data_IF_016936581178
#
_entry.id   IF_016936581178
#
_cell.length_a   1.000
_cell.length_b   1.000
_cell.length_c   1.000
_cell.angle_alpha   90.00
_cell.angle_beta   90.00
_cell.angle_gamma   90.00
#
_symmetry.space_group_name_H-M   'P 1'
#
loop_
_entity.id
_entity.type
_entity.pdbx_description
1 polymer ?
#
# COMPACT_ATOMS: atom_id res chain seq x y z
N UNK A 1 -20.50 -39.61 -31.45
CA UNK A 1 -20.31 -39.79 -30.41
C UNK A 1 -19.36 -37.95 -30.73
N UNK A 2 -20.50 -36.52 -30.50
CA UNK A 2 -20.12 -35.43 -30.81
C UNK A 2 -19.50 -34.58 -30.28
N UNK A 3 -18.33 -34.25 -30.64
CA UNK A 3 -17.48 -32.94 -29.72
C UNK A 3 -18.27 -31.97 -29.09
N UNK A 4 -18.00 -31.72 -28.20
CA UNK A 4 -18.61 -30.47 -27.52
C UNK A 4 -17.66 -29.09 -27.94
N UNK A 5 -18.64 -27.73 -28.60
CA UNK A 5 -18.15 -26.94 -28.93
C UNK A 5 -17.18 -26.02 -28.25
N UNK A 6 -16.87 -25.56 -28.36
CA UNK A 6 -15.65 -24.66 -27.15
C UNK A 6 -16.55 -23.39 -27.25
N UNK A 7 -16.27 -23.60 -25.82
CA UNK A 7 -17.33 -22.24 -25.03
C UNK A 7 -16.64 -21.26 -25.69
N UNK A 8 -17.66 -20.68 -26.37
CA UNK A 8 -17.47 -19.18 -27.01
C UNK A 8 -16.71 -17.88 -25.73
N UNK A 9 -15.70 -18.09 -25.91
CA UNK A 9 -14.76 -16.49 -25.42
C UNK A 9 -15.66 -15.61 -26.24
N UNK A 10 -16.01 -14.50 -25.27
CA UNK A 10 -16.65 -13.35 -25.67
C UNK A 10 -15.80 -12.40 -26.53
N UNK A 11 -15.17 -13.09 -27.75
CA UNK A 11 -14.82 -11.41 -28.29
C UNK A 11 -15.37 -10.23 -28.22
N UNK A 12 -14.91 -9.73 -27.35
CA UNK A 12 -15.27 -8.07 -27.27
C UNK A 12 -14.58 -7.59 -28.52
N UNK A 13 -15.14 -7.58 -29.81
CA UNK A 13 -14.88 -6.93 -31.00
C UNK A 13 -15.12 -5.52 -30.97
N UNK A 14 -14.27 -4.71 -30.52
CA UNK A 14 -14.53 -3.48 -30.28
C UNK A 14 -13.76 -1.99 -29.60
N UNK A 15 -12.57 -3.13 -28.81
CA UNK A 15 -12.57 -2.09 -27.97
C UNK A 15 -10.55 -1.29 -28.84
N UNK A 16 -10.52 0.00 -28.79
CA UNK A 16 -9.36 0.28 -28.88
C UNK A 16 -8.14 0.07 -28.44
N UNK A 17 -6.93 0.05 -29.13
CA UNK A 17 -6.16 -0.21 -28.33
C UNK A 17 -5.87 0.73 -27.15
N UNK A 18 -4.92 0.34 -26.47
CA UNK A 18 -4.48 1.25 -25.46
C UNK A 18 -2.86 1.97 -25.32
N UNK A 19 -2.68 2.95 -25.06
CA UNK A 19 -0.96 2.90 -25.37
C UNK A 19 -0.54 3.92 -23.65
N UNK A 20 0.15 3.82 -23.22
CA UNK A 20 1.23 4.63 -22.09
C UNK A 20 2.48 4.64 -22.25
N UNK A 21 2.87 5.31 -22.01
CA UNK A 21 4.53 5.54 -21.40
C UNK A 21 4.58 4.66 -19.92
N UNK A 22 5.43 3.62 -20.22
CA UNK A 22 5.54 2.40 -19.30
C UNK A 22 6.93 2.52 -17.89
N UNK A 23 8.23 3.61 -17.95
CA UNK A 23 8.55 3.83 -17.58
C UNK A 23 8.46 5.07 -16.70
N UNK A 24 9.10 5.54 -15.81
CA UNK A 24 9.50 6.70 -15.18
C UNK A 24 9.30 8.13 -15.42
N UNK A 25 8.60 8.86 -15.44
CA UNK A 25 8.85 10.60 -15.76
C UNK A 25 10.10 10.97 -15.76
N UNK A 26 10.51 11.55 -16.78
CA UNK A 26 11.92 12.02 -16.66
C UNK A 26 13.13 11.71 -17.57
N UNK A 27 14.43 11.90 -17.35
CA UNK A 27 15.39 11.76 -18.50
C UNK A 27 16.18 10.38 -18.06
N UNK A 28 16.23 9.40 -18.89
CA UNK A 28 16.83 8.22 -19.15
C UNK A 28 17.04 7.59 -19.90
N UNK A 29 18.24 6.30 -20.30
CA UNK A 29 18.73 5.93 -21.53
C UNK A 29 17.59 5.44 -21.85
N UNK A 30 16.87 4.51 -21.46
CA UNK A 30 15.57 4.15 -22.52
C UNK A 30 14.36 4.67 -21.80
N UNK A 31 13.43 4.52 -22.60
CA UNK A 31 12.12 4.55 -22.26
C UNK A 31 11.03 3.70 -23.27
N UNK A 32 10.20 3.37 -22.32
CA UNK A 32 9.54 2.39 -22.52
C UNK A 32 7.89 2.67 -23.14
N UNK A 33 7.35 2.74 -24.32
CA UNK A 33 5.43 2.70 -24.67
C UNK A 33 5.07 1.46 -24.58
N UNK A 34 4.35 0.86 -24.16
CA UNK A 34 3.85 -0.16 -23.96
C UNK A 34 2.10 -0.04 -24.69
N UNK A 35 2.01 -0.73 -25.47
CA UNK A 35 0.71 -1.08 -26.38
C UNK A 35 -0.07 -2.08 -26.07
N UNK A 36 -1.22 -2.49 -25.58
CA UNK A 36 -2.42 -3.53 -25.68
C UNK A 36 -3.63 -3.69 -25.99
N UNK A 37 -4.01 -4.40 -27.16
CA UNK A 37 -5.18 -4.97 -27.74
C UNK A 37 -5.18 -5.49 -28.26
N UNK A 38 -6.44 -6.01 -29.27
CA UNK A 38 -6.13 -7.00 -30.35
C UNK A 38 -5.61 -6.76 -31.29
N UNK A 39 -4.59 -7.96 -31.70
CA UNK A 39 -4.31 -8.10 -33.26
C UNK A 39 -3.28 -6.57 -33.60
N UNK A 40 -2.03 -6.50 -32.73
CA UNK A 40 -0.93 -5.58 -32.95
C UNK A 40 -0.15 -5.49 -34.25
N UNK A 41 0.11 -7.16 -34.63
CA UNK A 41 1.03 -6.84 -35.66
C UNK A 41 1.25 -5.87 -36.85
N UNK A 42 -0.24 -5.62 -37.07
CA UNK A 42 -0.52 -4.83 -38.25
C UNK A 42 -0.27 -3.31 -37.70
N UNK A 43 -0.66 -2.68 -36.50
CA UNK A 43 0.28 -1.84 -35.16
C UNK A 43 1.31 -1.36 -35.52
N UNK A 44 2.04 -2.37 -35.06
CA UNK A 44 3.65 -2.82 -34.82
C UNK A 44 4.36 -2.38 -36.56
N UNK A 45 3.77 -3.08 -37.88
CA UNK A 45 4.20 -2.91 -39.42
C UNK A 45 3.94 -0.95 -39.62
N UNK A 46 2.71 -0.59 -38.83
CA UNK A 46 2.64 0.70 -39.32
C UNK A 46 3.51 1.66 -38.70
N UNK A 47 3.70 1.07 -37.31
CA UNK A 47 4.70 1.82 -36.21
C UNK A 47 6.46 1.94 -37.17
N UNK A 48 6.77 0.61 -37.43
CA UNK A 48 7.91 0.19 -37.58
C UNK A 48 8.52 0.11 -39.15
N UNK A 49 7.67 -0.34 -39.77
CA UNK A 49 7.98 -0.48 -41.17
C UNK A 49 8.00 -2.69 -40.88
N UNK A 50 7.69 -3.11 -39.49
CA UNK A 50 8.43 -4.25 -39.03
C UNK A 50 7.44 -5.05 -38.75
N UNK A 51 7.09 -6.65 -39.28
CA UNK A 51 5.70 -7.45 -38.42
C UNK A 51 7.42 -7.91 -37.31
N UNK A 52 7.51 -8.12 -36.00
CA UNK A 52 8.34 -8.47 -34.88
C UNK A 52 7.65 -10.10 -34.88
N UNK A 53 8.40 -10.78 -34.87
CA UNK A 53 8.15 -12.41 -33.67
C UNK A 53 7.80 -12.16 -32.43
N UNK A 54 7.45 -12.96 -32.07
CA UNK A 54 6.44 -13.13 -30.78
C UNK A 54 8.01 -13.28 -29.99
N UNK A 55 8.29 -12.11 -28.65
CA UNK A 55 9.22 -12.46 -27.92
C UNK A 55 10.19 -12.27 -28.36
N UNK A 56 10.70 -11.38 -29.77
CA UNK A 56 12.17 -11.59 -30.13
C UNK A 56 12.43 -9.72 -29.97
N UNK A 57 13.68 -9.60 -29.63
CA UNK A 57 13.53 -7.81 -29.76
C UNK A 57 14.56 -7.91 -31.18
N UNK A 58 13.80 -7.07 -31.45
CA UNK A 58 13.21 -6.23 -33.14
C UNK A 58 13.72 -5.04 -33.48
N UNK A 59 15.02 -4.84 -33.79
CA UNK A 59 15.81 -3.37 -34.16
C UNK A 59 14.87 -2.92 -35.04
N UNK A 60 14.36 -1.54 -34.99
CA UNK A 60 13.44 -0.84 -35.54
C UNK A 60 13.65 0.63 -35.59
N UNK A 61 13.78 1.83 -36.56
CA UNK A 61 13.36 2.70 -36.75
C UNK A 61 11.45 3.44 -36.55
N UNK A 62 11.22 4.09 -35.44
CA UNK A 62 9.74 4.53 -35.80
C UNK A 62 9.34 5.73 -36.61
N UNK A 63 8.32 5.38 -36.99
CA UNK A 63 8.65 6.94 -38.31
C UNK A 63 7.03 7.13 -37.57
N UNK A 64 7.55 8.27 -38.03
CA UNK A 64 5.88 9.50 -37.98
C UNK A 64 5.13 9.42 -39.29
N UNK A 65 3.74 9.90 -39.12
CA UNK A 65 2.99 10.05 -40.60
C UNK A 65 3.58 10.34 -41.44
N UNK A 66 4.31 11.23 -41.67
CA UNK A 66 4.95 11.62 -43.09
C UNK A 66 6.12 10.78 -43.31
N UNK A 67 6.38 9.89 -42.57
CA UNK A 67 7.52 8.54 -43.06
C UNK A 67 9.08 9.29 -42.36
N UNK A 68 8.98 10.38 -41.57
CA UNK A 68 10.15 10.68 -41.35
C UNK A 68 10.35 9.75 -40.03
N UNK A 69 11.90 9.22 -39.34
CA UNK A 69 12.15 8.82 -38.46
C UNK A 69 12.22 10.22 -37.40
N UNK A 70 11.24 8.89 -35.97
CA UNK A 70 10.96 9.39 -34.58
C UNK A 70 12.21 9.63 -33.77
N UNK A 71 12.64 7.49 -33.92
CA UNK A 71 13.61 7.15 -33.21
C UNK A 71 13.88 6.11 -33.67
N UNK A 72 15.04 5.07 -33.28
CA UNK A 72 15.43 3.82 -33.54
C UNK A 72 15.56 2.99 -31.96
N UNK A 73 14.86 1.63 -31.90
CA UNK A 73 15.10 1.48 -30.33
C UNK A 73 14.91 0.04 -30.46
N UNK A 74 14.59 -0.71 -30.01
CA UNK A 74 13.65 -2.13 -30.37
C UNK A 74 12.49 -2.00 -29.58
N UNK A 75 11.94 -3.25 -31.11
CA UNK A 75 10.30 -3.25 -30.96
C UNK A 75 10.00 -4.88 -30.31
N UNK A 76 9.32 -5.22 -29.31
CA UNK A 76 8.75 -6.59 -28.57
C UNK A 76 7.77 -6.63 -28.49
N UNK A 77 7.11 -7.61 -29.35
CA UNK A 77 5.83 -8.09 -29.61
C UNK A 77 5.26 -9.03 -28.39
N UNK A 78 4.20 -9.20 -27.77
CA UNK A 78 3.74 -10.25 -26.92
C UNK A 78 2.66 -10.95 -27.06
N UNK A 79 2.53 -11.46 -27.68
CA UNK A 79 0.97 -12.44 -28.53
C UNK A 79 0.29 -12.73 -27.30
N UNK A 80 -0.97 -12.44 -27.89
CA UNK A 80 -2.21 -13.02 -26.35
C UNK A 80 -1.64 -14.69 -26.66
N UNK A 81 -2.24 -15.63 -25.86
CA UNK A 81 -2.80 -14.63 -23.97
C UNK A 81 -1.16 -14.61 -23.78
N UNK A 82 -0.07 -14.89 -24.16
CA UNK A 82 1.27 -15.13 -23.25
C UNK A 82 1.60 -13.49 -22.94
N UNK A 83 1.06 -12.40 -22.74
CA UNK A 83 1.31 -11.32 -22.55
C UNK A 83 1.22 -10.71 -21.41
N UNK A 84 1.22 -9.54 -20.46
CA UNK A 84 1.18 -8.92 -19.07
C UNK A 84 -0.33 -8.83 -18.86
N UNK A 85 -1.35 -8.35 -19.93
CA UNK A 85 -2.72 -7.93 -19.56
C UNK A 85 -3.63 -9.65 -20.38
N UNK A 86 -2.89 -10.31 -21.17
CA UNK A 86 -3.98 -11.55 -21.97
C UNK A 86 -4.10 -10.77 -22.98
N UNK A 87 -4.06 -9.77 -23.09
CA UNK A 87 -4.08 -9.18 -24.73
C UNK A 87 -2.88 -9.39 -25.99
N UNK A 88 -3.04 -8.90 -26.97
CA UNK A 88 -1.27 -8.47 -27.69
C UNK A 88 -0.94 -7.28 -27.06
N UNK A 89 0.49 -7.16 -27.07
CA UNK A 89 1.29 -6.67 -26.23
C UNK A 89 2.62 -6.42 -26.87
N UNK A 90 2.73 -4.78 -27.40
CA UNK A 90 3.62 -4.30 -28.28
C UNK A 90 4.65 -3.10 -26.93
N UNK A 91 5.61 -3.53 -27.05
CA UNK A 91 6.80 -2.89 -26.10
C UNK A 91 7.21 -1.93 -27.45
N UNK A 92 7.24 -0.68 -26.96
CA UNK A 92 8.17 0.19 -27.63
C UNK A 92 9.51 0.89 -26.93
N UNK A 93 10.64 0.66 -27.21
CA UNK A 93 11.64 0.54 -26.38
C UNK A 93 12.37 1.62 -27.21
N UNK A 94 12.49 3.08 -26.67
CA UNK A 94 13.53 4.21 -27.59
C UNK A 94 14.33 5.36 -26.36
N UNK A 95 15.01 5.73 -26.76
CA UNK A 95 15.72 7.06 -26.13
C UNK A 95 14.64 7.40 -25.06
N UNK A 96 15.14 7.90 -23.91
CA UNK A 96 14.79 7.85 -22.62
C UNK A 96 14.57 9.40 -22.73
N UNK A 97 14.25 10.06 -23.51
CA UNK A 97 14.27 11.66 -23.70
C UNK A 97 12.55 12.13 -23.52
N UNK A 98 12.00 12.79 -22.80
CA UNK A 98 10.35 13.16 -22.82
C UNK A 98 9.37 13.74 -24.17
N UNK A 99 10.92 15.24 -24.71
CA UNK A 99 9.82 14.87 -25.98
C UNK A 99 9.83 13.51 -26.61
N UNK A 100 10.68 12.79 -26.65
CA UNK A 100 10.72 11.46 -28.16
C UNK A 100 9.93 10.91 -27.64
N UNK A 101 9.43 10.17 -26.36
CA UNK A 101 8.51 9.62 -25.94
C UNK A 101 7.29 10.28 -26.19
N UNK A 102 7.06 11.55 -26.26
CA UNK A 102 5.65 11.93 -25.90
C UNK A 102 5.58 11.99 -27.62
N UNK A 103 6.65 12.31 -28.72
CA UNK A 103 6.28 12.15 -29.84
C UNK A 103 5.67 10.59 -30.24
N UNK A 104 6.38 10.06 -29.88
CA UNK A 104 5.71 7.95 -29.93
C UNK A 104 4.86 7.90 -29.34
N UNK A 105 4.25 8.39 -28.19
CA UNK A 105 3.26 8.08 -27.69
C UNK A 105 1.65 8.71 -28.37
N UNK A 106 2.09 10.28 -29.21
CA UNK A 106 1.18 10.78 -30.24
C UNK A 106 0.77 9.67 -31.61
N UNK A 107 2.30 9.22 -31.76
CA UNK A 107 2.28 8.55 -33.14
C UNK A 107 1.25 7.12 -32.46
N UNK A 108 0.98 6.26 -31.70
CA UNK A 108 0.44 5.66 -31.01
C UNK A 108 -0.91 5.68 -31.08
N UNK A 109 -1.10 6.98 -30.79
CA UNK A 109 -2.66 7.42 -30.81
C UNK A 109 -3.30 7.81 -32.35
N UNK A 110 -2.03 8.43 -33.24
CA UNK A 110 -2.84 8.68 -34.55
C UNK A 110 -2.62 7.10 -35.38
N UNK A 111 -2.13 5.91 -34.61
CA UNK A 111 -2.30 4.47 -35.32
C UNK A 111 -3.70 4.45 -34.97
N UNK A 112 -4.15 4.70 -33.79
CA UNK A 112 -6.02 4.10 -33.70
C UNK A 112 -5.83 3.66 -31.91
N UNK A 113 -4.50 3.92 -31.01
CA UNK A 113 -4.44 3.82 -30.05
C UNK A 113 -5.10 4.99 -28.75
N UNK A 114 -5.99 4.62 -27.86
CA UNK A 114 -6.38 6.07 -27.02
C UNK A 114 -5.17 5.31 -25.84
N UNK A 115 -5.32 6.54 -25.03
CA UNK A 115 -4.37 6.71 -23.76
C UNK A 115 -5.24 5.85 -22.86
N UNK A 116 -4.19 4.83 -22.51
CA UNK A 116 -4.64 3.89 -21.37
C UNK A 116 -5.07 4.68 -19.75
N UNK A 117 -5.91 4.35 -19.18
CA UNK A 117 -6.34 4.80 -17.84
C UNK A 117 -5.47 4.60 -16.44
N UNK A 118 -5.03 5.22 -15.49
CA UNK A 118 -4.56 5.08 -14.46
C UNK A 118 -4.73 3.46 -13.52
N UNK A 119 -3.42 2.36 -14.29
CA UNK A 119 -3.96 1.08 -13.71
C UNK A 119 -4.51 0.15 -14.38
N UNK A 120 -5.00 0.29 -16.02
CA UNK A 120 -5.61 -0.05 -16.62
C UNK A 120 -5.04 -1.54 -17.32
N UNK A 121 -3.70 -1.34 -17.68
CA UNK A 121 -3.16 -2.74 -17.96
C UNK A 121 -2.86 -4.00 -17.07
N UNK A 122 -3.44 -3.31 -15.49
CA UNK A 122 -3.11 -4.45 -14.13
C UNK A 122 -4.76 -5.23 -14.13
N UNK A 123 -5.49 -4.11 -14.53
CA UNK A 123 -7.11 -3.93 -14.90
C UNK A 123 -7.51 -5.07 -15.87
N UNK A 124 -6.96 -4.83 -16.57
CA UNK A 124 -7.01 -5.78 -17.88
C UNK A 124 -6.24 -7.01 -17.79
N UNK A 125 -4.93 -7.26 -16.95
CA UNK A 125 -4.44 -8.60 -16.62
C UNK A 125 -5.35 -9.04 -15.11
N UNK A 126 -6.16 -8.63 -14.44
CA UNK A 126 -7.04 -9.12 -13.67
C UNK A 126 -8.18 -9.76 -14.35
N UNK A 127 -9.44 -8.59 -15.11
CA UNK A 127 -10.00 -9.54 -15.80
C UNK A 127 -9.93 -10.30 -16.82
N UNK A 128 -8.80 -10.61 -17.10
CA UNK A 128 -8.28 -11.40 -18.37
C UNK A 128 -8.03 -12.72 -17.49
N UNK A 129 -7.56 -12.63 -15.45
CA UNK A 129 -6.83 -13.63 -15.20
C UNK A 129 -5.40 -13.78 -16.04
N UNK A 130 -4.20 -13.01 -15.55
CA UNK A 130 -3.04 -13.30 -15.62
C UNK A 130 -2.00 -13.42 -15.10
N UNK A 131 -1.53 -14.28 -14.17
CA UNK A 131 -0.33 -14.90 -13.48
C UNK A 131 0.47 -15.35 -11.99
N UNK A 132 0.29 -16.75 -12.58
CA UNK A 132 1.58 -17.36 -12.17
C UNK A 132 1.54 -19.31 -12.54
N UNK A 133 1.87 -20.16 -12.76
CA UNK A 133 2.08 -21.37 -12.89
C UNK A 133 0.59 -22.08 -12.29
N UNK A 134 -0.63 -21.48 -12.04
CA UNK A 134 -1.69 -21.47 -11.93
C UNK A 134 -2.79 -20.78 -12.13
N UNK A 135 -2.29 -19.64 -13.07
CA UNK A 135 -2.92 -19.05 -14.22
C UNK A 135 -4.18 -18.22 -13.95
N UNK A 136 -4.06 -17.70 -12.70
CA UNK A 136 -5.19 -16.65 -12.59
C UNK A 136 -4.53 -15.56 -11.78
N UNK A 137 -4.96 -14.02 -11.95
CA UNK A 137 -4.27 -13.21 -11.30
C UNK A 137 -5.44 -12.69 -10.75
N UNK A 138 -5.29 -12.74 -9.41
CA UNK A 138 -6.61 -12.40 -8.49
C UNK A 138 -6.21 -10.60 -8.14
N UNK A 139 -7.22 -10.23 -7.24
CA UNK A 139 -6.90 -8.47 -7.25
C UNK A 139 -6.12 -8.75 -6.16
N UNK A 140 -5.55 -9.29 -4.85
CA UNK A 140 -4.35 -9.62 -4.28
C UNK A 140 -3.28 -9.45 -4.48
N UNK A 141 -3.04 -9.99 -5.90
CA UNK A 141 -1.85 -10.16 -6.41
C UNK A 141 -1.54 -8.74 -7.75
N UNK A 142 -3.30 -8.15 -8.04
CA UNK A 142 -3.01 -6.92 -8.90
C UNK A 142 -2.63 -5.57 -8.09
N UNK A 143 -3.28 -5.40 -6.62
CA UNK A 143 -2.68 -4.98 -6.18
C UNK A 143 -1.27 -4.74 -5.68
N UNK A 144 -0.94 -5.78 -5.01
CA UNK A 144 0.37 -6.07 -4.93
C UNK A 144 2.04 -5.64 -6.07
N UNK A 145 1.06 -5.47 -7.41
CA UNK A 145 2.15 -4.90 -8.27
C UNK A 145 2.19 -3.36 -7.77
N UNK A 146 1.44 -2.69 -7.71
CA UNK A 146 1.44 -1.33 -6.75
C UNK A 146 2.53 -0.74 -5.46
N UNK A 147 1.85 -1.57 -5.11
CA UNK A 147 2.72 -2.48 -3.49
C UNK A 147 4.49 -2.38 -4.12
N UNK A 148 4.57 -3.26 -4.67
CA UNK A 148 6.41 -3.52 -5.27
C UNK A 148 6.30 -2.20 -5.91
N UNK A 149 6.02 -1.49 -6.63
CA UNK A 149 6.52 -0.38 -7.47
C UNK A 149 6.48 1.23 -6.16
N UNK A 150 5.67 1.14 -5.13
CA UNK A 150 5.47 1.69 -4.44
C UNK A 150 6.92 1.67 -3.33
N UNK A 151 6.99 -0.08 -2.84
CA UNK A 151 7.62 -0.17 -1.65
C UNK A 151 9.16 0.84 -1.48
N UNK A 152 9.05 1.45 -0.26
CA UNK A 152 10.57 2.09 0.19
C UNK A 152 11.10 1.53 1.05
N UNK A 153 10.76 0.52 1.50
CA UNK A 153 12.40 -0.76 2.20
C UNK A 153 12.08 -1.88 1.34
N UNK A 154 13.34 -2.61 1.84
CA UNK A 154 13.35 -4.21 1.18
C UNK A 154 12.34 -5.17 2.12
N UNK A 155 11.53 -5.08 3.44
CA UNK A 155 11.04 -5.21 3.59
C UNK A 155 9.43 -5.15 3.01
N UNK A 156 9.20 -4.01 2.76
CA UNK A 156 7.92 -3.39 1.93
C UNK A 156 7.72 -4.57 0.63
N UNK A 157 9.13 -4.47 -0.47
CA UNK A 157 9.33 -5.15 -1.41
C UNK A 157 8.98 -6.42 -1.23
N UNK A 158 10.05 -7.21 -0.58
CA UNK A 158 9.65 -8.23 -0.15
C UNK A 158 8.11 -8.80 -0.07
N UNK A 159 7.57 -8.19 0.96
CA UNK A 159 5.99 -8.41 0.99
C UNK A 159 5.17 -8.47 0.12
N UNK A 160 5.30 -7.52 -0.54
CA UNK A 160 4.73 -7.62 -2.34
C UNK A 160 5.01 -8.77 -3.21
N UNK A 161 5.89 -8.97 -3.14
CA UNK A 161 6.55 -9.78 -4.17
C UNK A 161 6.21 -11.38 -3.12
N UNK A 162 5.76 -11.34 -2.10
CA UNK A 162 5.02 -13.03 -1.88
C UNK A 162 3.93 -12.88 -1.99
N UNK A 163 2.54 -11.73 -2.21
CA UNK A 163 1.71 -11.50 -2.46
C UNK A 163 1.37 -11.44 -4.07
N UNK A 164 1.87 -10.94 -4.76
CA UNK A 164 2.38 -11.33 -6.00
C UNK A 164 2.51 -12.86 -6.70
N UNK A 165 3.37 -13.66 -5.85
CA UNK A 165 3.87 -14.76 -5.92
C UNK A 165 2.18 -15.63 -5.26
N UNK A 166 1.22 -15.17 -5.04
CA UNK A 166 -0.01 -15.94 -4.43
C UNK A 166 -0.01 -16.65 -3.14
N UNK A 167 0.51 -16.29 -2.07
CA UNK A 167 1.03 -16.51 -1.11
C UNK A 167 0.18 -16.19 0.18
N UNK A 168 -0.47 -14.92 -0.07
CA UNK A 168 -1.63 -14.45 0.91
C UNK A 168 -3.24 -15.16 -0.09
N UNK A 169 -3.35 -15.11 -1.54
CA UNK A 169 -4.59 -15.48 -1.82
C UNK A 169 -4.20 -17.26 -1.17
N UNK A 170 -3.70 -17.99 -1.61
CA UNK A 170 -3.59 -19.68 -1.23
C UNK A 170 -4.05 -19.65 0.05
N UNK A 171 -4.00 -18.75 1.28
CA UNK A 171 -4.36 -18.78 2.36
C UNK A 171 -5.70 -18.48 2.25
N UNK A 172 -6.04 -17.60 1.47
CA UNK A 172 -7.48 -16.98 1.77
C UNK A 172 -8.40 -17.71 1.21
N UNK A 173 -7.99 -18.79 0.35
CA UNK A 173 -8.65 -19.36 -0.87
C UNK A 173 -8.59 -20.87 0.10
N UNK A 174 -7.73 -21.11 0.81
CA UNK A 174 -7.54 -22.27 1.59
C UNK A 174 -8.69 -22.20 2.86
N UNK A 175 -8.73 -20.97 3.40
CA UNK A 175 -10.25 -20.45 4.22
C UNK A 175 -11.68 -20.73 3.53
N UNK A 176 -11.62 -20.22 2.45
CA UNK A 176 -12.52 -20.24 1.42
C UNK A 176 -13.18 -21.68 1.51
N UNK A 177 -12.27 -22.38 1.24
CA UNK A 177 -12.95 -24.05 1.07
C UNK A 177 -13.33 -24.66 1.85
N UNK A 178 -12.62 -24.58 3.15
CA UNK A 178 -12.88 -24.73 5.02
C UNK A 178 -14.28 -24.29 4.85
N UNK A 179 -14.22 -22.99 4.78
CA UNK A 179 -15.76 -22.48 4.83
C UNK A 179 -17.17 -22.89 4.49
N UNK A 180 -16.63 -23.16 2.87
CA UNK A 180 -17.95 -23.85 1.82
C UNK A 180 -18.12 -25.37 2.41
N UNK A 181 -17.32 -26.21 2.63
CA UNK A 181 -17.34 -26.80 3.13
C UNK A 181 -18.30 -27.01 4.96
N UNK A 182 -17.97 -25.99 5.27
CA UNK A 182 -18.67 -26.18 6.86
C UNK A 182 -19.86 -25.91 6.12
N UNK A 183 -20.44 -24.56 5.64
CA UNK A 183 -21.66 -24.22 5.00
C UNK A 183 -22.22 -25.37 4.35
N UNK A 184 -21.56 -26.41 3.17
CA UNK A 184 -22.59 -27.54 2.96
C UNK A 184 -22.85 -28.31 3.97
N UNK A 185 -22.46 -28.74 4.80
CA UNK A 185 -22.57 -29.23 5.73
C UNK A 185 -24.26 -28.71 6.61
N UNK A 186 -24.15 -27.47 7.09
CA UNK A 186 -25.13 -26.96 7.56
C UNK A 186 -26.29 -26.77 6.50
N UNK A 187 -25.97 -26.57 5.18
CA UNK A 187 -27.38 -26.90 4.41
C UNK A 187 -28.11 -28.17 4.59
N UNK A 188 -27.04 -29.30 4.38
CA UNK A 188 -27.83 -30.28 4.35
C UNK A 188 -28.73 -30.79 5.52
N UNK A 189 -28.08 -30.49 6.86
CA UNK A 189 -29.29 -29.95 7.63
C UNK A 189 -30.52 -29.32 7.99
N UNK A 190 -30.56 -28.03 7.32
CA UNK A 190 -31.69 -27.40 7.43
C UNK A 190 -32.74 -28.22 6.12
N UNK A 191 -32.09 -28.70 5.17
CA UNK A 191 -33.42 -29.78 4.60
C UNK A 191 -34.17 -30.78 5.62
N UNK A 192 -33.83 -31.09 6.48
CA UNK A 192 -34.44 -32.27 7.26
C UNK A 192 -34.69 -32.01 8.86
N UNK A 193 -35.47 -31.36 9.01
CA UNK A 193 -35.48 -30.88 10.69
C UNK A 193 -35.44 -32.05 12.12
N UNK A 194 -35.80 -32.75 11.66
CA UNK A 194 -36.28 -34.34 12.38
C UNK A 194 -34.95 -35.49 13.18
N UNK A 195 -33.80 -35.04 12.54
CA UNK A 195 -32.73 -35.37 13.06
C UNK A 195 -31.48 -34.96 13.24
N UNK A 196 -31.17 -33.48 13.14
CA UNK A 196 -30.31 -32.54 12.62
C UNK A 196 -28.90 -32.48 14.09
N UNK A 197 -29.53 -32.47 15.16
CA UNK A 197 -28.54 -32.17 15.88
C UNK A 197 -27.03 -33.25 15.97
N UNK A 198 -27.41 -34.81 16.29
CA UNK A 198 -26.22 -35.83 16.16
C UNK A 198 -25.14 -35.66 14.97
N UNK A 199 -25.57 -35.41 14.00
CA UNK A 199 -25.13 -35.38 12.39
C UNK A 199 -24.13 -34.06 12.83
N UNK A 200 -24.53 -32.61 13.25
CA UNK A 200 -23.28 -32.02 13.13
C UNK A 200 -22.24 -32.31 14.79
N UNK A 201 -22.65 -32.62 15.55
CA UNK A 201 -21.86 -33.22 16.45
C UNK A 201 -20.60 -34.51 16.11
N UNK A 202 -21.40 -35.01 15.07
CA UNK A 202 -20.93 -36.17 14.94
C UNK A 202 -19.73 -35.78 13.77
N UNK A 203 -19.83 -34.37 13.12
CA UNK A 203 -18.83 -34.00 11.95
C UNK A 203 -17.96 -32.71 12.72
N UNK A 204 -18.38 -32.68 13.73
CA UNK A 204 -17.25 -31.40 14.37
C UNK A 204 -17.60 -30.11 14.21
N UNK A 205 -18.92 -30.04 13.81
CA UNK A 205 -18.97 -28.43 12.84
C UNK A 205 -18.65 -27.22 14.45
N UNK A 206 -18.74 -27.56 15.52
CA UNK A 206 -18.22 -26.21 16.33
C UNK A 206 -16.73 -26.47 16.12
N UNK A 207 -16.15 -27.53 16.31
CA UNK A 207 -15.06 -27.21 16.79
C UNK A 207 -14.19 -27.38 15.11
N UNK A 208 -14.05 -27.42 13.96
CA UNK A 208 -14.76 -26.95 12.76
C UNK A 208 -14.31 -25.02 12.17
N UNK A 209 -15.15 -24.68 12.99
CA UNK A 209 -15.64 -23.13 13.34
C UNK A 209 -15.01 -22.53 13.82
N UNK A 210 -14.06 -22.66 15.18
CA UNK A 210 -12.97 -22.30 16.12
C UNK A 210 -12.01 -22.34 15.70
N UNK A 211 -11.25 -23.47 14.75
CA UNK A 211 -10.26 -23.65 13.99
C UNK A 211 -9.94 -22.58 13.23
N UNK A 212 -11.34 -22.46 12.15
CA UNK A 212 -11.13 -21.62 10.93
C UNK A 212 -11.47 -19.68 11.86
N UNK A 213 -11.74 -19.81 12.79
CA UNK A 213 -11.91 -18.53 13.62
C UNK A 213 -10.35 -18.19 14.00
N UNK A 214 -9.62 -19.07 14.68
CA UNK A 214 -7.89 -18.84 14.94
C UNK A 214 -7.17 -18.97 13.74
N UNK A 215 -7.74 -19.37 12.88
CA UNK A 215 -6.85 -19.17 11.48
C UNK A 215 -7.03 -17.80 10.89
N UNK A 216 -8.10 -17.23 10.99
CA UNK A 216 -8.33 -16.19 10.06
C UNK A 216 -8.05 -14.66 10.65
N UNK A 217 -8.04 -15.27 12.47
CA UNK A 217 -7.13 -14.26 13.35
C UNK A 217 -5.57 -14.12 13.13
N UNK A 218 -5.20 -15.27 12.86
CA UNK A 218 -3.36 -15.16 12.28
C UNK A 218 -3.21 -14.59 10.91
N UNK A 219 -4.20 -14.68 10.08
CA UNK A 219 -4.07 -13.90 8.51
C UNK A 219 -4.69 -12.68 8.95
N UNK A 220 -5.55 -11.94 9.58
CA UNK A 220 -5.46 -11.02 10.26
C UNK A 220 -4.41 -10.18 11.13
N UNK A 221 -4.21 -11.32 11.83
CA UNK A 221 -2.55 -10.75 12.55
C UNK A 221 -1.47 -10.25 11.30
N UNK A 222 -1.19 -11.07 10.57
CA UNK A 222 -0.04 -10.70 9.15
C UNK A 222 -0.59 -10.34 8.38
N UNK A 223 -1.78 -9.49 8.04
CA UNK A 223 -2.09 -8.85 7.50
C UNK A 223 -1.74 -7.33 8.12
N UNK A 224 -2.07 -7.02 8.88
CA UNK A 224 -1.91 -6.12 9.76
C UNK A 224 -0.58 -5.48 9.89
N UNK A 225 0.56 -6.35 9.95
CA UNK A 225 1.97 -6.33 10.26
C UNK A 225 2.22 -6.34 8.65
N UNK A 226 1.90 -6.89 7.45
CA UNK A 226 2.01 -6.10 5.93
C UNK A 226 1.82 -4.81 5.87
N UNK A 227 0.53 -4.43 6.12
CA UNK A 227 0.03 -2.92 6.28
C UNK A 227 1.34 -1.72 6.96
N UNK A 228 1.77 -1.83 7.89
CA UNK A 228 2.72 -1.62 8.93
C UNK A 228 4.30 -1.38 7.71
N UNK A 229 4.13 -2.43 6.81
CA UNK A 229 5.62 -2.85 6.43
C UNK A 229 5.39 -1.65 5.03
N UNK A 230 4.16 -1.48 4.69
CA UNK A 230 4.04 -1.09 3.46
C UNK A 230 3.77 0.62 3.43
N UNK A 231 2.67 0.62 4.17
CA UNK A 231 2.32 2.17 4.17
C UNK A 231 3.23 2.78 5.61
N UNK A 232 4.00 2.19 6.07
CA UNK A 232 4.67 3.06 7.21
C UNK A 232 4.00 3.43 8.44
N UNK A 233 4.78 4.71 9.18
CA UNK A 233 4.18 4.67 10.63
C UNK A 233 4.23 6.32 10.28
N UNK A 234 2.76 7.14 10.48
CA UNK A 234 2.85 8.18 10.58
C UNK A 234 3.86 9.25 11.83
N UNK A 235 4.79 9.46 11.68
CA UNK A 235 4.85 10.53 12.61
C UNK A 235 4.76 11.75 12.75
N UNK A 236 4.22 12.67 13.89
CA UNK A 236 4.27 14.02 13.62
C UNK A 236 5.14 14.44 14.75
N UNK A 237 5.74 15.38 14.24
CA UNK A 237 6.40 16.07 15.15
C UNK A 237 6.29 17.29 15.38
N UNK A 238 5.94 17.79 16.86
CA UNK A 238 5.10 18.21 17.46
C UNK A 238 6.22 19.54 18.80
N UNK A 239 5.32 21.05 18.74
CA UNK A 239 6.39 21.72 19.67
C UNK A 239 6.61 23.29 19.27
N UNK A 240 7.19 23.46 20.13
CA UNK A 240 7.24 25.39 20.06
C UNK A 240 7.96 25.32 19.00
N UNK A 241 7.97 26.65 18.56
CA UNK A 241 8.95 27.31 17.55
C UNK A 241 10.72 26.65 17.83
N UNK A 242 11.68 26.89 17.53
CA UNK A 242 13.09 26.75 17.75
C UNK A 242 13.25 25.36 18.51
N UNK A 243 12.42 24.96 19.00
CA UNK A 243 12.85 23.94 19.62
C UNK A 243 13.72 22.70 19.29
N UNK A 244 13.96 22.42 17.71
CA UNK A 244 14.53 21.85 16.95
C UNK A 244 14.03 20.94 16.28
N UNK A 245 12.61 20.93 15.88
CA UNK A 245 12.26 19.78 14.92
C UNK A 245 12.62 19.86 13.63
N UNK A 246 12.82 20.50 13.12
CA UNK A 246 13.91 20.45 11.71
C UNK A 246 15.29 19.68 11.56
N UNK A 247 15.89 20.51 12.68
CA UNK A 247 17.00 19.70 12.93
C UNK A 247 16.76 18.22 13.56
N UNK A 248 16.06 17.98 14.09
CA UNK A 248 15.94 16.39 14.45
C UNK A 248 15.41 15.63 13.37
N UNK A 249 14.30 16.39 12.40
CA UNK A 249 14.45 15.73 11.20
C UNK A 249 15.37 15.26 10.27
N UNK A 250 16.60 16.66 10.14
CA UNK A 250 17.79 16.54 9.57
C UNK A 250 18.73 14.97 9.90
N UNK A 251 18.65 15.45 10.94
CA UNK A 251 19.72 14.43 11.96
C UNK A 251 19.00 12.57 11.56
N UNK A 252 17.59 12.82 11.93
CA UNK A 252 16.82 11.48 11.51
C UNK A 252 17.55 10.98 9.97
N UNK A 253 17.09 11.81 8.97
CA UNK A 253 17.21 11.74 7.89
C UNK A 253 19.35 11.43 7.52
N UNK A 254 20.04 12.29 7.74
CA UNK A 254 21.50 11.69 7.44
C UNK A 254 22.10 10.59 8.02
N UNK A 255 21.08 9.90 8.75
CA UNK A 255 21.86 8.37 8.89
C UNK A 255 21.41 7.67 8.38
N UNK A 256 20.18 8.06 7.54
CA UNK A 256 18.75 6.50 6.60
C UNK A 256 18.51 7.07 5.61
N UNK A 257 19.46 8.13 4.30
CA UNK A 257 19.15 8.03 3.18
C UNK A 257 18.84 6.57 2.45
N UNK A 258 17.78 5.85 2.37
CA UNK A 258 17.34 5.32 1.71
C UNK A 258 16.80 5.66 0.50
N UNK A 259 17.83 5.75 -0.59
CA UNK A 259 17.82 6.69 -2.10
C UNK A 259 16.69 6.88 -2.52
N UNK A 260 16.63 8.14 -1.88
CA UNK A 260 15.70 9.63 -2.57
C UNK A 260 16.00 9.53 -4.14
N UNK A 261 15.02 9.50 -5.12
CA UNK A 261 14.90 9.42 -6.64
C UNK A 261 14.25 10.84 -6.32
N UNK A 262 15.25 11.95 -7.05
CA UNK A 262 14.48 13.17 -7.14
C UNK A 262 13.34 13.12 -8.35
N UNK A 263 12.33 13.12 -8.58
CA UNK A 263 11.40 12.89 -9.46
C UNK A 263 10.91 14.01 -9.36
N UNK A 264 10.18 15.15 -10.14
CA UNK A 264 9.62 15.86 -10.25
C UNK A 264 8.40 15.58 -10.82
N UNK A 265 6.87 15.46 -9.92
CA UNK A 265 5.86 15.30 -10.47
C UNK A 265 5.02 13.94 -9.83
N UNK A 266 5.76 13.39 -9.14
CA UNK A 266 4.72 12.57 -7.97
C UNK A 266 3.83 13.49 -7.21
N UNK A 267 2.22 13.09 -7.60
CA UNK A 267 1.44 13.80 -7.11
C UNK A 267 1.49 13.89 -5.75
N UNK A 268 1.43 14.86 -5.06
CA UNK A 268 0.95 16.38 -4.06
C UNK A 268 1.33 15.42 -2.14
N UNK A 269 2.58 16.20 -2.09
CA UNK A 269 2.70 16.71 -0.94
C UNK A 269 3.98 16.44 -0.09
N UNK A 270 4.82 17.42 -0.17
CA UNK A 270 6.39 17.52 0.54
C UNK A 270 7.22 16.73 0.16
N UNK A 271 7.98 17.12 0.29
CA UNK A 271 9.74 16.01 0.42
C UNK A 271 9.84 15.80 1.68
N UNK A 272 9.19 14.68 1.22
CA UNK A 272 9.25 13.51 2.70
C UNK A 272 10.06 13.00 2.41
N UNK A 273 11.12 12.82 3.28
CA UNK A 273 12.36 12.42 3.73
C UNK A 273 11.93 10.80 3.65
N UNK A 274 12.10 9.52 3.11
CA UNK A 274 10.96 8.61 3.55
C UNK A 274 12.60 7.70 4.53
N UNK A 275 12.47 8.20 6.04
CA UNK A 275 13.22 7.72 6.61
C UNK A 275 13.02 5.83 7.31
N UNK A 276 13.23 4.98 7.73
CA UNK A 276 13.16 4.08 7.56
C UNK A 276 14.28 3.18 9.28
N UNK A 277 12.98 2.66 9.87
CA UNK A 277 13.67 2.56 11.50
C UNK A 277 13.47 0.65 11.14
N UNK A 278 14.04 -0.10 10.94
CA UNK A 278 14.26 -1.30 10.76
C UNK A 278 13.26 -2.16 9.58
N UNK A 279 13.54 -1.41 8.79
CA UNK A 279 12.39 -1.14 7.30
C UNK A 279 11.03 -1.27 7.51
N UNK A 280 10.98 -0.62 8.11
CA UNK A 280 9.28 0.33 8.99
C UNK A 280 9.67 1.60 7.59
N UNK A 281 8.60 1.71 6.94
CA UNK A 281 8.90 3.09 6.56
C UNK A 281 8.29 4.04 7.52
N UNK A 282 8.96 5.67 8.11
CA UNK A 282 8.58 6.20 8.51
C UNK A 282 8.18 7.31 7.71
N UNK A 283 6.68 8.23 7.91
CA UNK A 283 6.49 9.57 7.23
C UNK A 283 6.43 10.40 8.43
N UNK A 284 7.78 11.18 8.51
CA UNK A 284 7.73 12.03 9.12
C UNK A 284 7.32 13.43 8.86
N UNK A 285 6.25 14.34 9.70
CA UNK A 285 5.71 15.03 9.33
C UNK A 285 6.72 16.09 10.17
N UNK A 286 7.19 17.45 9.89
CA UNK A 286 7.46 18.37 10.24
C UNK A 286 6.38 19.89 10.40
N UNK A 287 5.97 19.90 12.14
CA UNK A 287 4.84 20.83 11.96
C UNK A 287 5.43 22.48 12.38
N UNK A 288 4.40 23.56 11.86
CA UNK A 288 4.68 24.97 12.24
C UNK A 288 4.77 24.32 13.72
N UNK A 289 5.30 26.00 14.53
CA UNK A 289 5.13 25.80 15.79
C UNK A 289 3.63 25.93 16.48
N UNK A 290 3.71 25.11 16.90
CA UNK A 290 2.09 25.07 17.87
C UNK A 290 1.86 26.13 18.62
N UNK A 291 1.32 27.28 18.34
CA UNK A 291 0.99 28.19 19.54
C UNK A 291 0.46 28.87 19.07
N UNK A 292 -0.21 29.97 20.12
CA UNK A 292 -1.51 31.28 19.61
C UNK A 292 -0.78 32.43 18.82
N UNK A 293 -1.23 32.67 17.78
CA UNK A 293 -0.96 33.75 17.14
C UNK A 293 -1.87 34.39 16.17
N UNK A 294 -1.95 35.59 16.10
CA UNK A 294 -3.01 36.37 15.40
C UNK A 294 -2.69 36.61 13.72
N UNK A 295 -1.27 35.90 13.49
CA UNK A 295 -1.60 36.18 12.00
C UNK A 295 -2.02 34.88 11.20
N UNK A 296 -2.40 35.34 10.17
CA UNK A 296 -3.28 34.39 9.51
C UNK A 296 -2.75 33.34 8.57
N UNK A 297 -1.94 33.60 8.45
CA UNK A 297 -1.07 32.40 7.72
C UNK A 297 -0.09 31.45 8.91
N UNK A 298 0.60 31.99 9.73
CA UNK A 298 0.60 30.80 10.82
C UNK A 298 -0.70 30.40 11.56
N UNK A 299 -1.86 31.10 11.55
CA UNK A 299 -3.10 30.13 11.97
C UNK A 299 -3.10 28.26 10.90
N UNK A 300 -3.28 29.19 9.25
CA UNK A 300 -3.27 28.08 8.74
C UNK A 300 -2.24 27.13 8.86
N UNK A 301 -1.26 27.22 9.11
CA UNK A 301 -0.32 26.35 9.34
C UNK A 301 0.02 26.04 10.67
N UNK A 302 -0.68 26.38 11.68
CA UNK A 302 -1.23 25.39 12.94
C UNK A 302 -2.62 24.83 12.77
N UNK A 303 -3.79 25.29 12.40
CA UNK A 303 -4.87 23.94 11.73
C UNK A 303 -4.29 22.99 10.71
N UNK A 304 -3.59 22.95 9.71
CA UNK A 304 -2.47 22.09 9.01
C UNK A 304 -1.93 21.33 10.14
N UNK A 305 -1.17 21.84 10.74
CA UNK A 305 -0.31 20.84 12.01
C UNK A 305 -1.17 19.92 12.85
N UNK A 306 -2.59 20.65 13.18
CA UNK A 306 -3.38 19.94 14.03
C UNK A 306 -4.36 18.84 13.49
N UNK A 307 -4.40 18.71 11.92
CA UNK A 307 -5.11 17.76 10.96
C UNK A 307 -4.12 16.65 10.49
N UNK A 308 -2.51 16.79 10.96
CA UNK A 308 -1.68 15.83 10.94
C UNK A 308 -1.86 15.46 11.91
N UNK A 309 -1.74 16.15 12.98
CA UNK A 309 -1.81 15.14 14.63
C UNK A 309 -3.15 14.07 14.86
N UNK A 310 -4.18 14.79 14.03
CA UNK A 310 -5.62 13.40 14.22
C UNK A 310 -5.36 12.55 13.32
N UNK A 311 -4.13 12.82 12.00
CA UNK A 311 -3.64 11.30 10.66
C UNK A 311 -2.80 10.49 11.53
N UNK A 312 -1.85 11.05 12.84
CA UNK A 312 -0.48 10.51 12.95
C UNK A 312 -1.03 9.27 13.79
N UNK A 313 -0.19 8.35 13.71
CA UNK A 313 0.41 7.12 14.43
C UNK A 313 0.92 7.25 15.75
N UNK A 314 1.94 7.95 15.85
CA UNK A 314 2.77 8.88 17.04
C UNK A 314 2.99 10.04 16.79
N UNK A 315 2.92 11.00 17.76
CA UNK A 315 3.61 12.46 18.02
C UNK A 315 4.71 12.39 18.82
N UNK A 316 5.44 12.71 18.48
CA UNK A 316 7.38 13.31 19.16
C UNK A 316 6.66 14.67 19.83
N UNK A 317 6.78 14.68 20.73
CA UNK A 317 6.59 16.29 21.05
C UNK A 317 7.85 16.54 21.73
N UNK A 318 8.42 17.62 20.80
CA UNK A 318 9.72 17.52 21.50
C UNK A 318 9.45 19.41 22.16
N UNK A 319 10.64 19.42 23.40
CA UNK A 319 10.57 20.49 23.99
C UNK A 319 12.44 20.86 24.15
N UNK A 320 12.45 21.98 24.47
CA UNK A 320 14.07 22.27 24.56
C UNK A 320 14.29 22.22 26.39
N UNK A 321 15.53 20.91 26.27
CA UNK A 321 15.52 20.35 27.82
C UNK A 321 16.60 21.60 28.55
N UNK A 322 16.19 22.72 28.44
CA UNK A 322 16.58 24.14 29.35
C UNK A 322 15.63 24.13 29.65
N UNK A 323 14.11 24.09 29.58
CA UNK A 323 13.26 24.78 29.90
C UNK A 323 12.48 24.12 30.74
N UNK A 324 12.68 22.55 29.56
CA UNK A 324 11.48 21.76 29.98
C UNK A 324 10.29 21.83 29.83
N UNK A 325 9.19 21.24 30.15
CA UNK A 325 7.78 20.79 30.24
C UNK A 325 7.43 22.08 30.96
N UNK A 326 6.72 23.18 29.91
CA UNK A 326 6.18 24.09 30.61
C UNK A 326 4.46 24.25 30.45
N UNK A 327 3.74 25.64 30.76
CA UNK A 327 2.07 25.45 30.26
C UNK A 327 1.79 25.15 28.78
N UNK A 328 2.40 25.73 27.87
CA UNK A 328 3.05 25.85 26.44
C UNK A 328 2.64 23.99 25.87
N UNK A 329 3.41 23.47 26.22
CA UNK A 329 3.74 22.22 26.21
C UNK A 329 1.96 21.27 26.45
N UNK A 330 1.99 21.82 27.29
CA UNK A 330 0.70 21.16 28.61
C UNK A 330 -0.83 21.27 27.96
N UNK A 331 -0.59 22.41 27.18
CA UNK A 331 -1.61 22.94 26.31
C UNK A 331 -1.93 22.22 24.91
N UNK A 332 -0.47 21.74 24.15
CA UNK A 332 -0.48 20.58 23.02
C UNK A 332 -1.03 19.47 23.89
N UNK A 333 -0.39 18.88 24.75
CA UNK A 333 -1.00 17.68 25.45
C UNK A 333 -2.63 17.51 25.63
N UNK A 334 -2.72 18.50 26.06
CA UNK A 334 -4.30 18.45 26.08
C UNK A 334 -5.55 18.36 25.25
N UNK A 335 -4.81 18.59 24.35
CA UNK A 335 -5.64 18.68 22.92
C UNK A 335 -5.14 17.49 21.66
N UNK A 336 -4.39 16.61 22.44
CA UNK A 336 -4.04 15.46 21.49
C UNK A 336 -5.00 14.24 21.91
N UNK A 337 -5.13 13.59 20.95
CA UNK A 337 -6.40 12.50 20.70
C UNK A 337 -5.52 11.65 21.87
N UNK A 338 -6.66 11.30 22.81
CA UNK A 338 -6.39 9.82 24.09
C UNK A 338 -5.89 8.20 23.16
N UNK A 339 -6.12 8.33 22.29
CA UNK A 339 -5.94 7.00 21.83
C UNK A 339 -4.13 6.77 21.02
N UNK A 340 -3.94 8.33 20.78
CA UNK A 340 -2.61 8.35 20.19
C UNK A 340 -1.44 8.11 21.06
N UNK A 341 -0.23 7.48 20.45
CA UNK A 341 1.28 7.83 20.64
C UNK A 341 1.81 8.45 21.10
N UNK A 342 2.06 8.77 22.17
CA UNK A 342 3.09 10.19 22.65
C UNK A 342 4.81 9.75 23.35
N UNK A 343 5.59 10.28 22.46
CA UNK A 343 6.95 10.72 22.78
C UNK A 343 7.34 11.85 23.55
N UNK A 344 8.10 11.84 24.42
CA UNK A 344 8.81 13.04 24.87
C UNK A 344 9.77 13.29 24.52
N UNK A 345 10.36 14.18 23.61
CA UNK A 345 11.77 14.50 23.43
C UNK A 345 12.45 15.62 23.78
N UNK A 346 13.00 15.56 25.25
CA UNK A 346 13.78 16.84 25.76
C UNK A 346 15.25 17.05 24.51
N UNK A 347 15.06 17.61 23.80
CA UNK A 347 15.77 18.28 22.51
C UNK A 347 17.06 19.14 23.25
N UNK A 348 18.30 19.62 22.59
CA UNK A 348 19.02 20.13 22.94
C UNK A 348 19.94 19.99 24.49
N UNK A 349 20.45 18.85 24.45
CA UNK A 349 20.96 17.97 25.84
C UNK A 349 22.64 18.88 25.66
N UNK A 350 22.99 19.00 24.78
CA UNK A 350 24.41 19.57 24.61
C UNK A 350 24.43 20.84 25.33
N UNK A 351 23.79 21.54 25.49
CA UNK A 351 23.56 22.82 26.12
C UNK A 351 22.76 22.67 27.60
N UNK A 352 22.53 21.37 28.01
CA UNK A 352 22.82 21.09 29.51
C UNK A 352 23.59 20.18 29.78
N UNK A 353 23.36 19.50 31.38
CA UNK A 353 24.37 18.59 32.01
C UNK A 353 23.38 17.23 32.21
N UNK A 354 22.59 17.42 31.20
CA UNK A 354 21.65 16.00 31.27
C UNK A 354 22.17 14.92 30.41
N UNK A 355 22.64 13.51 30.29
CA UNK A 355 22.88 12.10 29.57
C UNK A 355 21.75 12.30 28.75
N UNK A 356 22.06 12.04 27.48
CA UNK A 356 21.40 11.22 26.52
C UNK A 356 20.45 9.96 27.84
N UNK A 357 19.54 10.30 27.46
CA UNK A 357 18.24 8.22 28.60
C UNK A 357 17.24 8.50 28.19
N UNK A 358 16.80 7.12 28.13
CA UNK A 358 15.02 6.87 27.88
C UNK A 358 14.52 6.74 29.19
N UNK A 359 13.84 7.29 29.43
CA UNK A 359 12.87 6.90 30.35
C UNK A 359 11.40 7.10 30.84
N UNK A 360 10.37 6.34 31.64
CA UNK A 360 8.82 6.40 31.49
C UNK A 360 8.44 7.49 32.41
N UNK A 361 7.59 8.51 31.60
CA UNK A 361 6.89 9.28 32.27
C UNK A 361 5.47 8.51 32.69
N UNK A 362 4.60 9.58 33.79
CA UNK A 362 3.24 8.91 34.06
C UNK A 362 2.07 8.59 33.11
N UNK A 363 2.68 9.31 31.64
CA UNK A 363 1.64 9.65 31.09
C UNK A 363 2.47 9.35 29.32
N UNK A 364 3.85 9.18 29.22
CA UNK A 364 4.38 8.53 28.11
C UNK A 364 5.93 8.00 28.33
N UNK A 365 6.30 7.77 26.93
CA UNK A 365 8.10 7.63 27.18
C UNK A 365 8.80 8.87 27.27
N UNK A 366 9.62 9.11 27.95
CA UNK A 366 10.06 10.50 27.14
C UNK A 366 12.36 10.02 27.45
N UNK A 367 12.18 10.83 26.07
CA UNK A 367 14.01 10.79 25.86
C UNK A 367 14.91 11.69 26.09
N UNK A 368 15.97 12.06 26.58
CA UNK A 368 16.42 12.90 25.95
C UNK A 368 17.57 12.96 25.22
N UNK A 369 17.64 13.70 24.33
CA UNK A 369 18.85 13.72 23.04
C UNK A 369 19.14 14.89 22.42
N UNK A 370 20.23 15.29 21.67
CA UNK A 370 21.09 16.50 21.16
C UNK A 370 20.75 16.10 19.71
N UNK A 371 19.66 16.94 18.58
CA UNK A 371 19.25 16.91 17.56
C UNK A 371 20.75 17.39 16.82
N UNK A 372 21.71 18.17 17.49
CA UNK A 372 22.41 18.50 16.88
C UNK A 372 23.59 17.98 16.77
N UNK A 373 23.98 17.02 17.62
CA UNK A 373 25.31 16.48 17.64
C UNK A 373 24.46 15.00 17.57
N UNK A 374 23.82 14.81 17.26
CA UNK A 374 23.27 12.93 17.19
C UNK A 374 23.07 12.21 18.14
N UNK A 375 23.28 12.68 19.84
CA UNK A 375 23.41 11.82 20.71
C UNK A 375 21.84 11.87 21.66
N UNK A 376 21.80 10.40 21.52
CA UNK A 376 20.56 9.80 22.20
C UNK A 376 19.77 9.58 20.74
N UNK A 377 19.78 9.80 19.86
CA UNK A 377 19.01 9.85 18.67
C UNK A 377 18.67 8.61 18.40
N UNK A 378 19.54 7.30 18.95
CA UNK A 378 19.66 6.05 18.67
C UNK A 378 18.31 5.62 19.31
N UNK A 379 18.14 6.03 20.71
CA UNK A 379 17.23 6.10 21.68
C UNK A 379 15.38 6.03 21.01
N UNK A 380 15.43 7.63 20.19
CA UNK A 380 14.42 7.88 19.76
C UNK A 380 14.17 6.83 18.87
N UNK A 381 14.48 6.19 17.90
CA UNK A 381 14.40 5.11 16.72
C UNK A 381 14.08 3.62 17.45
N UNK A 382 14.81 3.26 18.42
CA UNK A 382 14.23 2.17 19.13
C UNK A 382 12.83 2.46 19.80
N UNK A 383 12.33 2.90 20.30
CA UNK A 383 11.06 3.70 20.54
C UNK A 383 10.24 3.73 20.26
N UNK A 384 10.34 4.41 18.84
CA UNK A 384 9.67 4.30 17.80
C UNK A 384 8.81 3.26 16.99
N UNK A 385 10.38 2.04 16.81
CA UNK A 385 9.90 0.74 16.84
C UNK A 385 9.07 0.10 17.67
N UNK A 386 9.29 0.44 18.58
CA UNK A 386 8.57 -0.61 20.16
C UNK A 386 7.43 0.29 19.89
N UNK A 387 6.61 1.57 19.62
CA UNK A 387 5.72 2.05 19.34
C UNK A 387 5.05 1.01 18.06
N UNK A 388 5.78 1.19 16.92
CA UNK A 388 5.66 0.19 15.52
C UNK A 388 4.49 -1.22 16.20
N UNK A 389 5.49 -1.73 17.09
CA UNK A 389 5.14 -3.04 17.09
C UNK A 389 4.40 -3.18 18.25
N UNK A 390 3.75 -2.10 19.19
CA UNK A 390 2.54 -2.14 19.87
C UNK A 390 1.64 -1.55 19.59
N UNK A 391 1.50 -0.83 18.06
CA UNK A 391 0.43 -0.47 17.42
C UNK A 391 -0.35 -1.72 16.84
N UNK A 392 0.44 -3.05 16.23
CA UNK A 392 0.01 -4.14 15.75
C UNK A 392 -0.81 -4.99 17.41
N UNK A 393 -0.22 -4.98 18.22
CA UNK A 393 -0.87 -5.70 19.58
C UNK A 393 -1.83 -4.86 19.96
N UNK A 394 -1.89 -3.75 19.76
CA UNK A 394 -3.13 -3.08 19.75
C UNK A 394 -4.34 -3.10 19.06
N UNK A 395 -4.24 -3.21 18.04
CA UNK A 395 -5.08 -3.31 16.61
C UNK A 395 -5.24 -4.96 16.36
N UNK A 396 -5.04 -5.82 17.14
CA UNK A 396 -4.77 -7.24 17.33
C UNK A 396 -6.32 -7.26 18.36
N UNK A 397 -5.96 -6.94 19.63
CA UNK A 397 -7.15 -6.74 20.41
C UNK A 397 -8.45 -6.59 20.35
N UNK A 398 -8.43 -4.96 19.23
CA UNK A 398 -9.47 -4.55 18.67
C UNK A 398 -10.40 -5.04 17.82
N UNK A 399 -9.78 -6.05 16.99
CA UNK A 399 -10.22 -6.78 15.96
C UNK A 399 -11.01 -8.19 16.69
N UNK A 400 -10.02 -8.73 17.54
CA UNK A 400 -10.58 -9.78 18.26
C UNK A 400 -12.02 -9.29 18.94
N UNK A 401 -11.76 -8.45 19.54
CA UNK A 401 -13.16 -7.82 20.85
C UNK A 401 -14.66 -7.76 19.64
N UNK A 402 -14.59 -7.41 17.97
CA UNK A 402 -15.48 -7.17 17.10
C UNK A 402 -15.89 -8.32 16.55
N UNK A 403 -15.65 -9.54 16.43
CA UNK A 403 -15.30 -10.75 16.47
C UNK A 403 -16.20 -11.53 17.39
N UNK A 404 -16.02 -11.03 18.61
CA UNK A 404 -16.18 -12.03 19.62
C UNK A 404 -17.88 -11.26 20.63
N UNK A 405 -18.13 -9.74 19.78
CA UNK A 405 -19.40 -9.67 20.19
C UNK A 405 -20.99 -10.76 19.84
N UNK A 406 -20.92 -11.08 20.54
CA UNK A 406 -22.45 -12.01 20.36
C UNK A 406 -23.44 -11.06 21.03
N UNK A 407 -24.25 -10.74 20.21
CA UNK A 407 -25.27 -9.78 21.11
C UNK A 407 -26.22 -10.21 21.62
N UNK A 408 -25.50 -10.53 22.84
CA UNK A 408 -26.71 -10.93 24.43
C UNK A 408 -28.10 -10.15 24.11
N UNK A 409 -29.40 -10.69 23.26
CA UNK A 409 -31.03 -10.02 23.32
C UNK A 409 -31.28 -10.84 24.88
N UNK A 410 -31.57 -9.33 25.49
CA UNK A 410 -32.54 -10.19 26.73
C UNK A 410 -33.81 -9.94 26.15
N UNK A 411 -34.94 -11.03 25.62
CA UNK A 411 -36.20 -11.10 25.75
C UNK A 411 -36.69 -12.41 24.85
N UNK A 412 -36.84 -13.38 25.52
CA UNK A 412 -38.12 -14.28 24.65
C UNK A 412 -38.39 -14.61 25.80
N UNK A 413 -39.04 -14.54 26.89
CA UNK A 413 -39.50 -15.19 27.77
C UNK A 413 -41.53 -14.44 28.18
N UNK A 414 -41.93 -14.73 26.78
CA UNK A 414 -43.56 -14.86 27.01
C UNK A 414 -43.89 -14.96 25.87
N UNK A 415 -44.14 -16.41 25.48
CA UNK A 415 -45.75 -17.05 24.97
C UNK A 415 -45.46 -18.45 25.06
N UNK A 416 -45.86 -18.71 26.30
CA UNK A 416 -46.82 -20.79 26.39
C UNK A 416 -48.07 -20.30 26.94
N UNK A 417 -49.19 -21.31 26.23
CA UNK A 417 -50.62 -20.79 26.72
C UNK A 417 -52.08 -20.73 25.96
N UNK A 418 -51.94 -20.90 24.86
CA UNK A 418 -53.18 -21.56 24.87
C UNK A 418 -53.87 -22.33 23.72
N UNK A 419 -54.74 -23.25 23.68
CA UNK A 419 -54.75 -24.33 22.94
C UNK A 419 -55.79 -24.83 21.84
N UNK A 420 -56.12 -25.92 20.99
CA UNK A 420 -56.40 -25.55 19.87
C UNK A 420 -57.99 -25.81 19.28
N UNK A 421 -58.51 -24.81 18.90
CA UNK A 421 -59.92 -25.23 17.85
C UNK A 421 -59.39 -24.85 16.03
#
# INVERSE_FOLDING_TARGET
MAEKPPTTARSESGKAPIAAIATAAGRGGIGIIRVSGVSLIDFAAALSGKRPAARFATLSDFRAADGSTIDSGLLLYFPAPHSFTGEDVLEVHAHGGPVVMQMLLMRCLELGARLAEPGEFTRLAYLNGKLDLNGKLDLAQAEAVIDLIDAATCSAARSAVRSLQGEFSKEVNHLLGQLIELRTLVEATLDFPDEEVDFLEAADAFGRLERLQQHLTQVFDRAQQGRLLQGGLHVVLAGQPNVGKSSLLNCLAGDELAIVTPLPGTTRDLVRSTLQVEGIPLHVIDTAGLRETEDQIEKIGIERSWREIERADVVVLLVDARTGVGEAERAIVAKLPTHLARLTVYNKIDLTSRAAACHQEADAVAIALSAKTGEGVELLRQELRAVASGIVARRRLASCRRCLHRPRTPSASAHRNSPPY
#
